data_IF_048852267856
#
_entry.id   IF_048852267856
#
_cell.length_a   1.000
_cell.length_b   1.000
_cell.length_c   1.000
_cell.angle_alpha   90.00
_cell.angle_beta   90.00
_cell.angle_gamma   90.00
#
_symmetry.space_group_name_H-M   'P 1'
#
loop_
_entity.id
_entity.type
_entity.pdbx_description
1 polymer ?
#
# COMPACT_ATOMS: atom_id res chain seq x y z
N UNK A 1 -29.96 -6.56 -38.43
CA UNK A 1 -29.24 -5.86 -38.24
C UNK A 1 -29.56 -4.44 -37.16
N UNK A 2 -28.89 -4.90 -36.28
CA UNK A 2 -28.21 -3.68 -34.85
C UNK A 2 -27.20 -4.43 -34.24
N UNK A 3 -25.79 -4.02 -35.18
CA UNK A 3 -24.74 -3.74 -33.81
C UNK A 3 -25.11 -2.68 -32.79
N UNK A 4 -24.78 -3.56 -31.62
CA UNK A 4 -24.57 -2.67 -30.33
C UNK A 4 -23.44 -3.22 -29.83
N UNK A 5 -22.22 -3.14 -30.23
CA UNK A 5 -21.27 -3.02 -29.85
C UNK A 5 -20.46 -3.48 -28.37
N UNK A 6 -20.34 -4.90 -28.61
CA UNK A 6 -19.08 -5.02 -27.67
C UNK A 6 -19.02 -4.12 -26.73
N UNK A 7 -19.19 -4.33 -25.52
CA UNK A 7 -18.78 -3.92 -23.90
C UNK A 7 -17.67 -4.92 -24.06
N UNK A 8 -16.79 -4.91 -24.68
CA UNK A 8 -15.07 -5.50 -24.64
C UNK A 8 -14.93 -5.54 -23.21
N UNK A 9 -15.16 -6.50 -22.55
CA UNK A 9 -14.27 -7.18 -21.10
C UNK A 9 -12.80 -6.38 -21.10
N UNK A 10 -12.77 -5.53 -20.23
CA UNK A 10 -11.71 -5.24 -19.42
C UNK A 10 -11.83 -6.37 -18.51
N UNK A 11 -11.21 -7.08 -18.56
CA UNK A 11 -10.61 -8.29 -18.26
C UNK A 11 -9.42 -7.62 -17.08
N UNK A 12 -9.63 -6.60 -16.01
CA UNK A 12 -9.32 -6.17 -14.97
C UNK A 12 -8.57 -7.69 -14.28
N UNK A 13 -7.02 -7.97 -14.80
CA UNK A 13 -6.35 -9.08 -14.41
C UNK A 13 -5.44 -8.67 -13.45
N UNK A 14 -6.96 -9.17 -12.25
CA UNK A 14 -6.18 -9.04 -10.73
C UNK A 14 -5.06 -10.40 -10.99
N UNK A 15 -3.94 -9.85 -11.08
CA UNK A 15 -2.94 -11.22 -10.50
C UNK A 15 -3.06 -11.16 -9.16
N UNK A 16 -3.81 -11.62 -8.67
CA UNK A 16 -3.94 -12.11 -7.18
C UNK A 16 -2.71 -12.79 -6.84
N UNK A 17 -1.37 -12.54 -7.30
CA UNK A 17 -0.16 -12.74 -6.74
C UNK A 17 0.00 -12.27 -5.50
N UNK A 18 -0.12 -12.68 -4.58
CA UNK A 18 0.48 -12.24 -3.09
C UNK A 18 1.85 -12.77 -3.31
N UNK A 19 2.81 -11.40 -3.63
CA UNK A 19 4.38 -12.24 -3.51
C UNK A 19 4.89 -12.99 -2.06
N UNK A 20 4.75 -14.13 -2.09
CA UNK A 20 4.70 -14.10 -0.98
C UNK A 20 5.81 -14.35 0.29
N UNK A 21 6.91 -13.91 -0.26
CA UNK A 21 7.96 -13.53 -0.28
C UNK A 21 8.62 -12.55 -0.28
N UNK A 22 8.92 -11.88 0.33
CA UNK A 22 10.36 -10.61 0.00
C UNK A 22 10.60 -10.71 -1.48
N UNK A 23 11.33 -11.84 -1.49
CA UNK A 23 12.10 -12.07 -2.36
C UNK A 23 11.47 -12.25 -3.97
N UNK A 24 10.29 -13.24 -3.68
CA UNK A 24 9.56 -12.63 -5.16
C UNK A 24 8.65 -11.20 -5.43
N UNK A 25 8.63 -10.54 -4.57
CA UNK A 25 8.32 -9.10 -4.29
C UNK A 25 9.10 -7.46 -5.08
N UNK A 26 10.30 -8.11 -4.37
CA UNK A 26 11.41 -7.10 -4.46
C UNK A 26 12.47 -7.64 -5.21
N UNK A 27 12.44 -8.90 -5.20
CA UNK A 27 13.89 -9.30 -6.12
C UNK A 27 14.96 -9.92 -5.06
N UNK A 28 15.71 -10.34 -5.79
CA UNK A 28 17.06 -11.14 -4.88
C UNK A 28 18.10 -10.08 -4.15
N UNK A 29 17.83 -8.96 -4.54
CA UNK A 29 19.11 -7.69 -4.09
C UNK A 29 18.33 -7.31 -2.58
N UNK A 30 17.31 -7.30 -2.10
CA UNK A 30 16.37 -7.21 -0.99
C UNK A 30 16.27 -7.60 0.07
N UNK A 31 16.67 -7.17 1.51
CA UNK A 31 16.87 -7.85 2.42
C UNK A 31 16.36 -6.89 3.41
N UNK A 32 16.00 -7.50 4.47
CA UNK A 32 15.98 -7.54 5.91
C UNK A 32 16.64 -6.51 6.67
N UNK A 33 16.27 -4.95 6.88
CA UNK A 33 17.99 -4.26 7.71
C UNK A 33 17.42 -5.25 9.03
N UNK A 34 18.76 -5.40 9.34
CA UNK A 34 19.25 -5.86 10.87
C UNK A 34 18.15 -5.51 12.09
N UNK A 35 17.81 -3.98 11.44
CA UNK A 35 17.46 -2.69 12.50
C UNK A 35 16.54 -2.04 11.88
N UNK A 36 15.42 -1.96 13.12
CA UNK A 36 14.23 -1.16 12.61
C UNK A 36 14.49 0.06 12.87
N UNK A 37 14.38 0.93 11.91
CA UNK A 37 14.23 2.62 11.96
C UNK A 37 12.91 2.75 12.84
N UNK A 38 13.53 3.72 13.74
CA UNK A 38 12.22 4.45 14.62
C UNK A 38 11.27 4.62 14.23
N UNK A 39 10.17 4.33 14.57
CA UNK A 39 8.68 4.87 13.91
C UNK A 39 8.56 6.19 13.87
N UNK A 40 8.24 6.46 12.71
CA UNK A 40 8.45 8.06 12.02
C UNK A 40 7.00 8.51 12.60
N UNK A 41 7.26 9.39 13.48
CA UNK A 41 5.81 9.71 14.49
C UNK A 41 5.60 11.08 13.33
N UNK A 42 4.04 11.37 13.07
CA UNK A 42 3.47 12.38 12.04
C UNK A 42 4.25 13.67 12.76
N UNK A 43 4.61 14.56 12.32
CA UNK A 43 5.01 16.03 12.00
C UNK A 43 4.45 16.38 13.05
N UNK A 44 4.82 16.98 13.68
CA UNK A 44 4.27 18.37 14.96
C UNK A 44 3.64 19.25 14.15
N UNK A 45 2.62 19.91 14.87
CA UNK A 45 2.07 21.09 14.14
C UNK A 45 1.03 20.58 12.88
N UNK A 46 1.04 19.73 12.25
CA UNK A 46 0.36 19.57 10.96
C UNK A 46 -1.39 19.36 11.35
N UNK A 47 -2.18 20.55 10.41
CA UNK A 47 -4.02 19.63 10.10
C UNK A 47 -4.11 18.30 10.52
N UNK A 48 -5.38 18.42 10.46
CA UNK A 48 -5.91 17.15 9.91
C UNK A 48 -5.91 16.28 8.70
N UNK A 49 -5.63 17.14 8.01
CA UNK A 49 -5.89 16.66 6.55
C UNK A 49 -4.36 15.79 6.47
N UNK A 50 -3.50 16.58 6.55
CA UNK A 50 -1.82 16.67 6.30
C UNK A 50 -1.52 15.48 7.85
N UNK A 51 -2.16 15.28 8.76
CA UNK A 51 -1.40 14.26 10.13
C UNK A 51 -2.22 13.11 9.20
N UNK A 52 -3.66 12.96 8.60
CA UNK A 52 -3.65 11.75 7.43
C UNK A 52 -3.01 11.14 6.77
N UNK A 53 -2.53 12.16 5.72
CA UNK A 53 -2.28 11.92 4.60
C UNK A 53 -0.54 11.17 5.15
N UNK A 54 0.15 12.31 6.15
CA UNK A 54 1.57 11.48 6.63
C UNK A 54 1.84 9.75 7.21
N UNK A 55 0.16 9.93 7.89
CA UNK A 55 -0.35 8.36 8.82
C UNK A 55 -0.21 7.59 7.16
N UNK A 56 -1.04 8.19 6.41
CA UNK A 56 -1.28 7.08 5.13
C UNK A 56 0.45 6.38 4.41
N UNK A 57 1.00 7.67 4.03
CA UNK A 57 2.04 7.12 3.28
C UNK A 57 2.85 6.51 4.57
N UNK A 58 3.28 6.94 5.45
CA UNK A 58 3.93 6.00 5.75
C UNK A 58 3.82 4.51 6.39
N UNK A 59 2.17 4.41 6.51
CA UNK A 59 1.91 3.00 6.05
C UNK A 59 2.38 2.23 5.04
N UNK A 60 1.51 2.92 4.03
CA UNK A 60 2.12 2.55 2.49
C UNK A 60 3.82 1.76 2.54
N UNK A 61 4.49 2.93 3.29
CA UNK A 61 6.02 2.58 3.37
C UNK A 61 6.18 1.46 4.32
N UNK A 62 5.33 1.42 5.36
CA UNK A 62 5.89 -0.15 6.04
C UNK A 62 5.21 -1.53 5.42
N UNK A 63 4.48 -1.59 4.22
CA UNK A 63 3.83 -2.91 3.50
C UNK A 63 4.86 -2.89 2.48
N UNK A 64 5.87 -2.36 2.14
CA UNK A 64 7.10 -1.74 1.24
C UNK A 64 8.26 -2.53 1.76
N UNK A 65 8.35 -2.16 2.94
CA UNK A 65 9.75 -2.13 4.23
C UNK A 65 9.51 -3.83 4.45
N UNK A 66 10.49 -4.81 3.99
CA UNK A 66 10.55 -6.32 4.73
C UNK A 66 10.84 -6.10 6.29
N UNK A 67 9.89 -7.46 6.84
CA UNK A 67 10.03 -7.32 8.39
C UNK A 67 11.31 -7.82 9.09
N UNK A 68 11.83 -7.31 9.89
CA UNK A 68 12.66 -7.61 10.55
C UNK A 68 12.09 -9.00 11.62
N UNK A 69 13.65 -9.94 11.65
CA UNK A 69 13.34 -11.05 12.92
C UNK A 69 12.49 -10.18 13.97
N UNK A 70 12.04 -11.19 14.37
CA UNK A 70 10.93 -11.06 16.14
C UNK A 70 10.10 -9.82 16.22
N UNK A 71 9.75 -9.54 14.51
CA UNK A 71 8.50 -8.00 14.69
C UNK A 71 7.40 -8.93 14.14
N UNK A 72 6.10 -8.69 15.13
CA UNK A 72 4.88 -9.24 14.72
C UNK A 72 4.08 -8.86 13.12
N UNK A 73 4.68 -7.81 12.27
CA UNK A 73 3.92 -7.37 11.41
C UNK A 73 4.00 -8.44 10.02
N UNK A 74 3.06 -8.62 9.41
CA UNK A 74 3.07 -8.90 7.92
C UNK A 74 3.37 -8.14 7.10
N UNK A 75 4.21 -8.92 5.97
CA UNK A 75 4.86 -8.34 4.78
C UNK A 75 3.70 -7.71 3.59
N UNK A 76 3.99 -6.77 3.63
CA UNK A 76 2.49 -6.53 2.29
C UNK A 76 1.50 -6.50 2.13
N UNK A 77 0.49 -6.32 2.95
CA UNK A 77 -0.83 -6.18 3.27
C UNK A 77 -1.32 -5.08 2.24
N UNK A 78 -0.48 -4.14 1.67
CA UNK A 78 -1.17 -3.57 0.84
C UNK A 78 0.39 -3.37 -0.59
N UNK A 79 1.28 -4.14 -0.38
CA UNK A 79 2.05 -4.01 -1.14
C UNK A 79 1.77 -3.95 -3.32
N UNK A 80 2.71 -3.28 -3.69
CA UNK A 80 2.48 -2.83 -4.60
C UNK A 80 1.46 -1.83 -5.38
N UNK A 81 1.81 -0.91 -6.78
CA UNK A 81 1.48 0.59 -7.24
C UNK A 81 -0.54 0.09 -7.12
N UNK A 82 -0.77 -1.08 -7.28
CA UNK A 82 -2.45 -0.90 -7.45
C UNK A 82 -2.85 -1.13 -5.86
N UNK A 83 -2.37 -2.06 -5.10
CA UNK A 83 -2.99 -1.82 -3.88
C UNK A 83 -2.62 -0.56 -3.04
N UNK A 84 -1.85 0.00 -3.22
CA UNK A 84 -0.99 1.13 -2.46
C UNK A 84 -2.16 2.34 -3.16
N UNK A 85 -2.04 2.37 -4.14
CA UNK A 85 -3.00 3.46 -4.63
C UNK A 85 -4.58 2.86 -4.29
N UNK A 86 -5.27 2.07 -4.04
CA UNK A 86 -6.34 1.77 -3.51
C UNK A 86 -6.62 2.37 -1.93
N UNK A 87 -5.63 1.85 -1.22
CA UNK A 87 -5.75 1.84 0.18
C UNK A 87 -5.91 3.45 0.31
N UNK A 88 -4.83 4.16 -0.46
CA UNK A 88 -4.75 5.65 -0.51
C UNK A 88 -5.82 6.85 -0.46
N UNK A 89 -6.78 6.22 -1.88
CA UNK A 89 -8.09 6.40 -2.15
C UNK A 89 -9.36 6.75 -0.87
N UNK A 90 -8.65 4.92 -0.31
CA UNK A 90 -9.97 4.78 0.74
C UNK A 90 -9.54 5.86 1.77
N UNK A 91 -8.51 5.88 2.33
CA UNK A 91 -8.31 6.48 3.44
C UNK A 91 -8.68 8.39 3.03
N UNK A 92 -8.55 8.75 1.59
CA UNK A 92 -8.79 9.72 1.48
C UNK A 92 -10.28 10.37 0.94
N UNK A 93 -11.11 9.42 0.77
CA UNK A 93 -12.38 9.31 0.81
C UNK A 93 -12.91 9.25 1.92
N UNK A 94 -12.42 8.82 2.59
CA UNK A 94 -13.13 8.23 4.11
C UNK A 94 -12.94 9.92 5.25
N UNK A 95 -11.79 10.45 4.84
CA UNK A 95 -11.21 11.40 5.23
C UNK A 95 -12.11 12.82 4.72
N UNK A 96 -12.29 12.68 3.77
CA UNK A 96 -13.51 13.47 2.76
C UNK A 96 -14.54 13.34 3.44
N UNK A 97 -15.41 12.14 3.22
CA UNK A 97 -16.83 12.31 4.25
C UNK A 97 -17.07 12.71 5.29
N UNK A 98 -15.51 12.48 6.16
CA UNK A 98 -15.85 13.08 7.91
C UNK A 98 -15.99 14.25 8.32
N UNK A 99 -15.03 15.26 7.08
CA UNK A 99 -15.32 16.62 7.17
C UNK A 99 -16.46 17.23 7.35
#
# INVERSE_FOLDING_TARGET
MKLATLLTLSLSLVINGKAQTLRDALGPRFHAAPNVAPLVVPHAGLDSIHRWNQIAIDASGLDHTPVAPGELRTFGEQLGPGRSSRAMAIVHIAMFDAA
#
